data_IF_022447760195
#
_entry.id   IF_022447760195
#
_cell.length_a   1.000
_cell.length_b   1.000
_cell.length_c   1.000
_cell.angle_alpha   90.00
_cell.angle_beta   90.00
_cell.angle_gamma   90.00
#
_symmetry.space_group_name_H-M   'P 1'
#
loop_
_entity.id
_entity.type
_entity.pdbx_description
1 polymer ?
#
# COMPACT_ATOMS: atom_id res chain seq x y z
N UNK A 1 -19.95 7.83 42.84
CA UNK A 1 -20.06 8.28 42.14
C UNK A 1 -18.21 8.16 41.16
N UNK A 2 -18.57 7.64 40.47
CA UNK A 2 -16.87 7.38 39.62
C UNK A 2 -16.99 8.81 38.89
N UNK A 3 -15.96 8.94 39.17
CA UNK A 3 -16.06 10.58 37.80
C UNK A 3 -14.92 9.63 36.52
N UNK A 4 -15.54 9.60 35.56
CA UNK A 4 -14.95 9.13 34.13
C UNK A 4 -14.32 10.68 33.97
N UNK A 5 -12.98 10.85 34.04
CA UNK A 5 -11.88 11.70 33.56
C UNK A 5 -11.76 11.44 32.29
N UNK A 6 -12.30 12.75 31.55
CA UNK A 6 -12.18 13.03 29.96
C UNK A 6 -10.88 12.60 29.56
N UNK A 7 -10.82 11.85 28.37
CA UNK A 7 -9.61 11.53 27.90
C UNK A 7 -8.75 12.89 27.11
N UNK A 8 -7.27 13.04 27.76
CA UNK A 8 -6.73 14.15 28.03
C UNK A 8 -6.16 14.17 26.37
N UNK A 9 -6.77 14.99 25.90
CA UNK A 9 -6.88 15.56 23.96
C UNK A 9 -4.97 16.38 23.84
N UNK A 10 -3.74 16.23 24.28
CA UNK A 10 -3.06 16.25 23.79
C UNK A 10 -1.93 15.15 23.46
N UNK A 11 -2.45 13.45 23.96
CA UNK A 11 -1.59 12.59 23.72
C UNK A 11 -1.35 12.55 21.84
N UNK A 12 -0.60 12.42 20.59
CA UNK A 12 -0.67 12.49 19.62
C UNK A 12 -0.73 11.15 19.17
N UNK A 13 -1.82 10.63 18.53
CA UNK A 13 -1.95 9.61 17.30
C UNK A 13 -0.58 8.71 17.11
N UNK A 14 -1.06 7.42 17.81
CA UNK A 14 0.24 6.73 17.74
C UNK A 14 0.48 6.59 15.80
N UNK A 15 1.91 6.53 15.60
CA UNK A 15 2.39 6.34 14.28
C UNK A 15 1.82 5.04 13.46
N UNK A 16 1.43 5.32 12.24
CA UNK A 16 0.59 4.06 11.47
C UNK A 16 1.85 2.74 11.41
N UNK A 17 2.92 3.22 11.74
CA UNK A 17 4.00 2.02 11.67
C UNK A 17 5.34 2.74 12.52
N UNK A 18 5.78 1.76 13.55
CA UNK A 18 6.83 2.17 13.93
C UNK A 18 7.89 1.55 14.48
N UNK A 19 8.89 1.16 13.23
CA UNK A 19 9.89 -0.40 13.22
C UNK A 19 10.72 0.33 13.80
N UNK A 20 12.11 -0.12 14.50
CA UNK A 20 13.03 0.45 14.73
C UNK A 20 13.64 -1.42 14.73
N UNK A 21 15.14 -1.15 14.12
CA UNK A 21 15.99 -2.00 13.79
C UNK A 21 15.49 -3.63 13.85
N UNK A 22 14.47 -3.84 12.75
CA UNK A 22 13.64 -4.90 12.47
C UNK A 22 14.62 -5.85 11.39
N UNK A 23 15.27 -7.13 11.73
CA UNK A 23 15.74 -7.99 10.91
C UNK A 23 14.67 -9.22 10.41
N UNK A 24 14.71 -9.40 9.05
CA UNK A 24 13.71 -10.71 9.23
C UNK A 24 14.58 -11.80 8.46
N UNK A 25 14.31 -12.87 8.24
CA UNK A 25 14.92 -14.33 7.72
C UNK A 25 13.77 -14.62 6.40
N UNK A 26 14.33 -15.64 5.24
CA UNK A 26 13.52 -15.80 4.88
C UNK A 26 14.66 -17.36 4.35
N UNK A 27 14.09 -18.64 4.93
CA UNK A 27 14.91 -19.45 4.89
C UNK A 27 16.59 -19.15 5.67
N UNK A 28 17.57 -19.36 4.84
CA UNK A 28 18.87 -18.85 5.43
C UNK A 28 19.57 -17.30 4.84
N UNK A 29 18.33 -16.58 3.96
CA UNK A 29 18.85 -14.92 3.76
C UNK A 29 18.14 -14.48 4.37
N UNK A 30 18.69 -13.37 4.56
CA UNK A 30 18.56 -11.98 5.39
C UNK A 30 17.36 -11.19 4.43
N UNK A 31 16.42 -11.26 4.61
CA UNK A 31 15.70 -10.49 3.96
C UNK A 31 15.49 -8.55 4.08
N UNK A 32 14.90 -8.23 5.28
CA UNK A 32 15.51 -7.18 6.06
C UNK A 32 16.09 -7.29 6.88
N UNK A 33 17.59 -6.47 7.01
CA UNK A 33 18.31 -6.23 7.91
C UNK A 33 18.59 -4.49 8.57
N UNK A 34 18.22 -5.11 10.19
CA UNK A 34 18.11 -3.98 10.82
C UNK A 34 17.28 -2.82 10.43
N UNK A 35 16.13 -2.71 9.61
CA UNK A 35 15.33 -1.83 9.11
C UNK A 35 15.04 -0.82 10.09
N UNK A 36 14.34 0.23 9.85
CA UNK A 36 14.45 1.01 10.98
C UNK A 36 13.29 1.88 9.64
N UNK A 37 11.76 1.66 10.73
CA UNK A 37 10.51 2.77 9.38
C UNK A 37 9.47 2.93 10.46
N UNK A 38 9.36 4.65 10.41
CA UNK A 38 8.22 5.35 11.32
C UNK A 38 7.43 5.76 9.82
N UNK A 39 6.69 5.68 9.98
CA UNK A 39 5.19 5.93 9.15
C UNK A 39 4.01 6.79 9.84
N UNK A 40 3.72 8.24 9.74
CA UNK A 40 2.66 8.75 10.73
C UNK A 40 1.26 8.30 9.61
N UNK A 41 0.47 8.50 10.34
CA UNK A 41 -1.22 8.46 10.20
C UNK A 41 -1.69 9.45 8.84
N UNK A 42 -2.00 8.67 7.89
CA UNK A 42 -2.62 9.67 7.05
C UNK A 42 -1.43 10.06 6.05
N UNK A 43 0.06 9.76 6.35
CA UNK A 43 0.73 9.84 5.58
C UNK A 43 1.13 9.00 4.16
N UNK A 44 1.47 10.37 2.92
CA UNK A 44 1.77 9.16 1.81
C UNK A 44 3.11 9.22 1.54
N UNK A 45 3.63 7.92 1.11
CA UNK A 45 4.82 7.63 0.97
C UNK A 45 5.38 6.51 0.14
N UNK A 46 6.53 6.97 -0.71
CA UNK A 46 6.83 5.72 -1.84
C UNK A 46 8.15 5.52 -0.68
N UNK A 47 7.68 3.78 -1.00
CA UNK A 47 8.78 2.67 -0.96
C UNK A 47 9.83 2.40 -2.23
N UNK A 48 10.98 3.18 -2.70
CA UNK A 48 11.75 2.68 -4.11
C UNK A 48 12.59 1.63 -3.90
N UNK A 49 12.80 1.07 -4.93
CA UNK A 49 13.97 0.38 -4.52
C UNK A 49 14.58 -0.44 -5.51
N UNK A 50 15.41 -1.64 -6.28
CA UNK A 50 15.31 -2.75 -6.90
C UNK A 50 14.75 -3.51 -7.11
N UNK A 51 14.58 -4.61 -8.07
CA UNK A 51 13.91 -6.15 -7.89
C UNK A 51 14.85 -6.73 -6.65
N UNK A 52 14.12 -7.77 -5.49
CA UNK A 52 14.76 -8.00 -5.12
C UNK A 52 15.41 -7.18 -3.26
N UNK A 53 15.34 -6.09 -3.68
CA UNK A 53 16.07 -5.11 -2.29
C UNK A 53 15.14 -5.58 -0.88
N UNK A 54 14.13 -5.99 -1.20
CA UNK A 54 13.08 -6.26 0.30
C UNK A 54 12.05 -5.55 0.33
N UNK A 55 11.50 -4.96 -0.86
CA UNK A 55 10.19 -3.95 -0.50
C UNK A 55 9.06 -5.12 -0.20
N UNK A 56 8.49 -6.12 -1.00
CA UNK A 56 7.58 -7.19 -0.83
C UNK A 56 7.79 -8.04 0.43
N UNK A 57 9.20 -7.95 1.12
CA UNK A 57 9.72 -9.08 2.55
C UNK A 57 8.97 -7.48 3.15
N UNK A 58 8.66 -6.51 3.54
CA UNK A 58 8.58 -5.40 3.90
C UNK A 58 6.86 -5.59 4.21
N UNK A 59 6.38 -5.62 3.52
CA UNK A 59 4.84 -5.34 2.90
C UNK A 59 4.36 -6.83 3.65
N UNK A 60 4.97 -7.83 3.49
CA UNK A 60 4.69 -9.42 3.91
C UNK A 60 5.13 -9.38 5.88
N UNK A 61 5.90 -8.16 6.23
CA UNK A 61 5.98 -8.10 7.82
C UNK A 61 4.86 -6.92 8.12
N UNK A 62 4.59 -6.47 7.87
CA UNK A 62 3.77 -5.23 8.06
C UNK A 62 2.16 -6.55 7.97
N UNK A 63 2.12 -7.26 6.70
CA UNK A 63 0.81 -7.61 7.09
C UNK A 63 0.64 -9.73 8.20
N UNK A 64 2.06 -9.11 8.80
CA UNK A 64 1.96 -10.49 9.79
C UNK A 64 1.97 -11.56 8.83
N UNK A 65 2.75 -11.44 7.73
CA UNK A 65 3.10 -12.95 6.53
C UNK A 65 4.77 -13.25 7.35
N UNK A 66 5.52 -12.36 7.19
CA UNK A 66 7.04 -12.40 8.12
C UNK A 66 6.85 -11.78 9.37
N UNK A 67 7.89 -12.31 10.31
CA UNK A 67 8.31 -11.67 11.57
C UNK A 67 9.61 -11.61 12.03
N UNK A 68 9.97 -10.36 12.46
CA UNK A 68 11.19 -10.08 12.80
C UNK A 68 11.93 -11.03 13.62
N UNK A 69 13.20 -11.14 13.66
CA UNK A 69 13.75 -11.80 14.70
C UNK A 69 13.41 -11.11 16.12
N UNK A 70 13.48 -11.46 17.21
CA UNK A 70 13.69 -11.25 18.57
C UNK A 70 15.25 -11.01 19.11
N UNK A 71 15.25 -9.50 19.14
CA UNK A 71 16.11 -9.45 20.01
C UNK A 71 15.98 -7.88 20.70
N UNK A 72 16.93 -7.06 21.61
CA UNK A 72 16.67 -6.29 22.83
C UNK A 72 16.41 -4.70 22.19
N UNK A 73 17.01 -4.31 21.06
CA UNK A 73 16.69 -3.08 20.71
C UNK A 73 15.72 -3.31 19.24
N UNK A 74 15.12 -4.39 19.18
CA UNK A 74 14.12 -3.70 18.39
C UNK A 74 12.53 -3.68 18.62
N UNK A 75 11.82 -2.52 17.86
CA UNK A 75 10.65 -2.15 17.92
C UNK A 75 10.15 -2.61 16.64
N UNK A 76 8.45 -2.89 16.87
CA UNK A 76 7.80 -3.65 15.81
C UNK A 76 6.42 -3.50 16.37
N UNK A 77 5.99 -2.18 15.83
CA UNK A 77 4.37 -1.19 16.36
C UNK A 77 3.75 -1.22 15.07
N UNK A 78 2.61 -1.61 15.28
CA UNK A 78 1.56 -0.80 14.05
C UNK A 78 0.70 -0.07 14.98
N UNK A 79 0.49 0.94 14.35
CA UNK A 79 -0.43 1.86 15.16
C UNK A 79 -0.55 1.87 16.79
N UNK A 80 0.33 1.49 17.12
CA UNK A 80 1.27 1.54 19.08
C UNK A 80 0.88 0.37 19.44
N UNK A 81 0.76 -0.98 18.89
CA UNK A 81 0.68 -1.99 18.56
C UNK A 81 1.35 -3.33 18.79
N UNK A 82 1.89 -3.94 19.32
CA UNK A 82 3.07 -5.12 19.03
C UNK A 82 2.04 -6.24 18.63
N UNK A 83 1.32 -6.56 19.34
CA UNK A 83 0.32 -7.84 18.39
C UNK A 83 -1.32 -7.34 18.50
N UNK A 84 -0.89 -8.32 17.10
CA UNK A 84 -1.93 -7.79 16.28
C UNK A 84 -3.25 -8.99 15.88
N UNK A 85 -4.46 -9.28 16.02
CA UNK A 85 -5.49 -10.14 15.09
C UNK A 85 -5.18 -10.06 13.46
N UNK A 86 -5.44 -11.48 12.97
CA UNK A 86 -4.65 -10.70 11.41
C UNK A 86 -5.67 -9.78 10.95
N UNK A 87 -6.96 -10.95 11.06
CA UNK A 87 -8.46 -9.89 10.30
C UNK A 87 -8.52 -8.48 10.60
N UNK A 88 -8.16 -7.77 12.35
CA UNK A 88 -8.26 -6.61 12.65
C UNK A 88 -7.44 -6.26 11.78
N UNK A 89 -6.18 -6.37 11.60
CA UNK A 89 -4.98 -5.12 11.17
C UNK A 89 -4.97 -5.32 9.42
N UNK A 90 -6.03 -6.34 8.55
CA UNK A 90 -6.33 -6.43 7.30
C UNK A 90 -7.49 -5.32 7.33
N UNK A 91 -8.44 -5.20 7.83
CA UNK A 91 -9.44 -4.13 7.93
C UNK A 91 -8.77 -2.93 7.82
N UNK A 92 -7.82 -2.56 8.88
CA UNK A 92 -6.79 -1.60 9.08
C UNK A 92 -5.93 -0.96 7.60
N UNK A 93 -5.54 -2.36 7.17
CA UNK A 93 -4.71 -1.72 6.45
C UNK A 93 -4.94 -1.89 4.89
N UNK A 94 -5.57 -1.53 3.71
CA UNK A 94 -6.04 -1.60 2.85
C UNK A 94 -4.72 -2.22 1.80
N UNK A 95 -5.06 -3.48 1.81
CA UNK A 95 -3.34 -4.09 0.35
C UNK A 95 -4.01 -4.23 -0.55
N UNK A 96 -3.11 -3.82 -1.83
CA UNK A 96 -3.63 -4.37 -3.23
C UNK A 96 -2.07 -4.55 -3.78
N UNK A 97 -1.95 -5.85 -3.73
CA UNK A 97 -1.10 -6.55 -4.40
C UNK A 97 -1.23 -7.54 -5.81
N UNK A 98 0.10 -7.60 -6.92
CA UNK A 98 -0.49 -8.15 -8.08
C UNK A 98 -0.55 -9.83 -7.58
N UNK A 99 -0.04 -10.25 -6.70
CA UNK A 99 -0.54 -11.85 -6.54
C UNK A 99 -1.96 -11.95 -5.74
N UNK A 100 -3.00 -10.63 -5.46
CA UNK A 100 -4.23 -10.74 -5.41
C UNK A 100 -4.90 -10.72 -6.30
N UNK A 101 -4.66 -10.35 -7.60
CA UNK A 101 -5.41 -10.15 -8.59
C UNK A 101 -5.22 -11.63 -9.23
N UNK A 102 -4.30 -12.53 -9.55
CA UNK A 102 -4.43 -13.89 -9.84
C UNK A 102 -4.59 -14.54 -9.19
N UNK A 103 -5.15 -14.31 -7.90
CA UNK A 103 -6.10 -15.19 -6.95
C UNK A 103 -7.87 -15.22 -7.72
N UNK A 104 -8.63 -14.45 -8.11
CA UNK A 104 -9.50 -14.02 -8.78
C UNK A 104 -9.82 -15.12 -9.93
N UNK A 105 -9.35 -16.01 -9.56
CA UNK A 105 -9.72 -17.16 -10.89
C UNK A 105 -11.19 -17.65 -11.18
N UNK A 106 -11.98 -17.16 -10.10
CA UNK A 106 -13.27 -18.06 -9.92
C UNK A 106 -14.57 -16.67 -11.24
N UNK A 107 -15.23 -17.27 -11.97
CA UNK A 107 -16.08 -16.27 -11.80
C UNK A 107 -17.31 -15.64 -11.05
N UNK A 108 -16.32 -14.36 -10.65
CA UNK A 108 -17.02 -13.24 -10.06
C UNK A 108 -16.77 -11.84 -10.52
N UNK A 109 -18.13 -11.22 -10.19
CA UNK A 109 -18.50 -9.91 -10.38
C UNK A 109 -17.59 -8.93 -10.47
N UNK A 110 -17.24 -7.89 -10.72
CA UNK A 110 -16.55 -6.29 -9.97
C UNK A 110 -17.20 -6.49 -8.61
N UNK A 111 -18.53 -6.44 -8.51
CA UNK A 111 -19.21 -6.24 -6.96
C UNK A 111 -18.59 -7.02 -6.46
N UNK A 112 -18.93 -8.22 -6.50
CA UNK A 112 -18.65 -9.59 -5.92
C UNK A 112 -17.26 -9.14 -5.36
N UNK A 113 -16.02 -8.75 -6.11
CA UNK A 113 -14.85 -8.92 -5.77
C UNK A 113 -14.67 -7.65 -4.17
N UNK A 114 -15.96 -6.65 -4.68
CA UNK A 114 -15.46 -5.55 -3.90
C UNK A 114 -15.89 -5.77 -2.20
N UNK A 115 -17.45 -6.19 -2.27
CA UNK A 115 -17.91 -7.61 -1.39
C UNK A 115 -17.14 -8.20 -0.35
N UNK A 116 -16.42 -8.79 -1.47
CA UNK A 116 -15.51 -9.77 -0.92
C UNK A 116 -14.64 -9.51 -0.01
N UNK A 117 -13.87 -7.84 -0.06
CA UNK A 117 -13.42 -6.96 1.13
C UNK A 117 -13.96 -7.53 2.37
N UNK A 118 -15.30 -7.56 2.78
CA UNK A 118 -16.09 -7.45 4.25
C UNK A 118 -15.12 -8.37 4.74
N UNK A 119 -15.20 -9.49 3.96
CA UNK A 119 -14.94 -10.83 4.92
C UNK A 119 -13.34 -11.31 4.72
N UNK A 120 -12.77 -10.69 4.38
CA UNK A 120 -11.18 -10.64 3.81
C UNK A 120 -10.88 -11.91 3.24
N UNK A 121 -12.20 -12.30 1.76
CA UNK A 121 -12.23 -13.87 1.22
C UNK A 121 -11.88 -13.21 -0.04
N UNK A 122 -11.78 -14.19 -1.33
CA UNK A 122 -11.33 -14.04 -2.63
C UNK A 122 -13.14 -14.53 -2.81
N UNK A 123 -14.16 -14.07 -3.10
CA UNK A 123 -15.49 -14.26 -3.44
C UNK A 123 -16.47 -14.11 -2.38
N UNK A 124 -17.80 -14.58 -2.43
CA UNK A 124 -18.41 -13.85 -1.00
C UNK A 124 -19.12 -15.35 -0.87
N UNK A 125 -18.62 -16.63 -1.08
CA UNK A 125 -18.98 -18.00 -0.65
C UNK A 125 -20.15 -18.47 -0.24
N UNK A 126 -20.55 -18.44 1.05
CA UNK A 126 -21.43 -18.49 2.06
C UNK A 126 -21.89 -17.38 2.94
N UNK A 127 -21.37 -16.24 3.00
CA UNK A 127 -21.29 -15.04 3.79
C UNK A 127 -22.50 -14.33 3.41
N UNK A 128 -23.01 -14.09 4.50
CA UNK A 128 -24.53 -13.06 4.66
C UNK A 128 -24.30 -11.64 3.55
N UNK A 129 -24.43 -11.23 2.67
CA UNK A 129 -24.36 -9.52 2.47
C UNK A 129 -25.65 -9.20 3.03
N UNK A 130 -24.68 -7.89 3.70
CA UNK A 130 -26.12 -6.92 4.39
C UNK A 130 -26.44 -5.79 3.24
N UNK A 131 -27.70 -4.98 3.69
CA UNK A 131 -27.45 -3.64 2.95
C UNK A 131 -26.86 -2.95 3.25
N UNK A 132 -26.20 -2.53 3.89
CA UNK A 132 -25.04 -1.95 4.93
C UNK A 132 -23.92 -2.21 3.95
N UNK A 133 -23.42 -3.21 3.53
CA UNK A 133 -22.33 -3.78 2.53
C UNK A 133 -22.66 -3.81 1.36
N UNK A 134 -24.02 -3.74 0.98
CA UNK A 134 -24.33 -3.20 -0.67
C UNK A 134 -24.23 -1.52 -0.66
N UNK A 135 -24.73 -0.77 0.37
CA UNK A 135 -25.02 0.52 0.15
C UNK A 135 -22.79 0.98 0.30
N UNK A 136 -22.38 0.76 0.78
CA UNK A 136 -21.00 0.93 1.08
C UNK A 136 -20.31 0.70 -0.46
N UNK A 137 -20.62 -0.44 -0.55
CA UNK A 137 -20.09 -1.22 -1.90
C UNK A 137 -20.40 -0.55 -3.16
N UNK A 138 -21.68 0.16 -3.19
CA UNK A 138 -22.12 1.48 -4.24
C UNK A 138 -21.48 2.77 -4.12
N UNK A 139 -21.45 3.23 -2.89
CA UNK A 139 -20.09 4.84 -2.97
C UNK A 139 -18.81 4.01 -3.37
N UNK A 140 -18.46 2.94 -3.27
CA UNK A 140 -16.97 3.11 -3.23
C UNK A 140 -17.33 2.63 -4.94
N UNK A 141 -17.70 1.82 -5.42
CA UNK A 141 -17.63 1.89 -6.98
C UNK A 141 -17.91 3.33 -7.63
N UNK A 142 -19.05 4.23 -7.00
CA UNK A 142 -18.91 5.54 -7.38
C UNK A 142 -18.01 6.38 -7.29
N UNK A 143 -17.12 6.55 -5.79
CA UNK A 143 -15.83 7.57 -5.91
C UNK A 143 -15.37 6.51 -6.73
N UNK A 144 -14.69 5.62 -7.08
CA UNK A 144 -13.77 5.26 -7.87
C UNK A 144 -14.37 4.92 -9.59
N UNK A 145 -15.56 5.72 -9.98
CA UNK A 145 -15.77 5.89 -11.33
C UNK A 145 -15.92 4.24 -12.17
N UNK A 146 -15.96 2.82 -11.38
CA UNK A 146 -16.41 1.75 -12.09
C UNK A 146 -17.72 1.51 -11.85
N UNK A 147 -18.57 1.97 -11.85
CA UNK A 147 -19.73 0.92 -11.54
C UNK A 147 -20.24 0.46 -12.87
N UNK A 148 -20.30 1.22 -14.22
CA UNK A 148 -20.67 0.82 -15.08
C UNK A 148 -19.87 -0.58 -15.67
N UNK A 149 -18.95 -1.24 -14.52
CA UNK A 149 -18.18 -2.29 -14.99
C UNK A 149 -18.69 -3.44 -14.00
N UNK A 150 -19.39 -2.79 -13.03
CA UNK A 150 -19.52 -3.79 -11.68
C UNK A 150 -20.11 -4.95 -11.79
N UNK A 151 -21.21 -5.64 -13.04
CA UNK A 151 -21.59 -6.68 -13.14
C UNK A 151 -20.85 -7.61 -14.05
N UNK A 152 -19.62 -6.66 -14.65
CA UNK A 152 -18.68 -7.62 -15.77
C UNK A 152 -17.52 -8.71 -15.00
N UNK A 153 -17.42 -9.54 -15.42
CA UNK A 153 -16.71 -10.63 -14.93
C UNK A 153 -15.03 -10.05 -14.44
N UNK A 154 -14.12 -10.20 -13.96
CA UNK A 154 -13.04 -10.04 -13.11
C UNK A 154 -12.54 -10.56 -14.24
N UNK A 155 -12.31 -11.76 -14.66
CA UNK A 155 -11.82 -12.58 -15.59
C UNK A 155 -11.58 -11.53 -17.40
N UNK A 156 -12.51 -10.63 -17.38
CA UNK A 156 -12.83 -10.07 -18.50
C UNK A 156 -12.33 -8.84 -18.36
N UNK A 157 -12.23 -8.31 -17.32
CA UNK A 157 -11.30 -6.54 -17.03
C UNK A 157 -9.74 -6.71 -17.47
N UNK A 158 -9.41 -5.36 -18.19
CA UNK A 158 -8.17 -5.25 -18.21
C UNK A 158 -7.76 -4.75 -16.86
N UNK A 159 -5.92 -5.46 -16.90
CA UNK A 159 -5.15 -5.07 -15.51
C UNK A 159 -5.57 -3.52 -14.54
N UNK A 160 -5.81 -2.76 -15.54
CA UNK A 160 -6.27 -1.55 -15.03
C UNK A 160 -7.57 -1.57 -14.22
N UNK A 161 -8.72 -2.03 -15.04
CA UNK A 161 -10.07 -2.03 -14.71
C UNK A 161 -9.83 -3.19 -13.28
N UNK A 162 -9.36 -4.54 -13.39
CA UNK A 162 -9.59 -5.16 -11.96
C UNK A 162 -8.74 -4.69 -11.07
N UNK A 163 -7.50 -3.76 -11.46
CA UNK A 163 -6.97 -3.18 -10.20
C UNK A 163 -7.68 -2.28 -9.45
N UNK A 164 -8.50 -1.39 -10.15
CA UNK A 164 -9.30 -0.49 -9.42
C UNK A 164 -10.46 -1.57 -8.32
N UNK A 165 -10.96 -2.34 -8.83
CA UNK A 165 -11.64 -3.68 -8.15
C UNK A 165 -10.81 -3.73 -7.18
N UNK A 166 -9.48 -4.43 -7.13
CA UNK A 166 -9.50 -4.23 -6.19
C UNK A 166 -8.52 -3.23 -4.95
N UNK A 167 -8.55 -2.39 -5.44
CA UNK A 167 -9.05 -0.98 -4.69
C UNK A 167 -10.13 -0.70 -3.67
N UNK A 168 -11.17 -0.71 -4.71
CA UNK A 168 -12.05 -0.52 -4.08
C UNK A 168 -12.90 -1.85 -3.07
N UNK A 169 -12.14 -3.41 -2.74
CA UNK A 169 -12.33 -4.38 -2.14
C UNK A 169 -11.29 -3.77 -1.17
N UNK A 170 -10.12 -3.18 -1.35
CA UNK A 170 -9.14 -2.73 0.05
C UNK A 170 -9.95 -1.11 0.86
N UNK A 171 -10.81 -0.58 0.26
CA UNK A 171 -11.59 0.31 0.83
C UNK A 171 -12.49 0.25 1.84
N UNK A 172 -13.10 -1.15 2.16
CA UNK A 172 -14.59 -0.99 2.68
C UNK A 172 -14.34 -0.99 3.67
N UNK A 173 -13.54 -1.28 4.46
CA UNK A 173 -13.60 -0.60 6.07
C UNK A 173 -12.19 0.55 6.76
N UNK A 174 -12.81 1.39 5.64
CA UNK A 174 -11.87 2.68 5.62
C UNK A 174 -10.67 2.68 6.22
N UNK A 175 -10.12 2.08 5.91
CA UNK A 175 -8.59 1.32 6.00
C UNK A 175 -7.50 3.25 6.62
N UNK A 176 -6.99 3.30 7.18
CA UNK A 176 -6.34 4.07 8.00
C UNK A 176 -4.86 4.68 6.81
N UNK A 177 -4.63 3.09 6.41
CA UNK A 177 -3.78 3.31 5.00
C UNK A 177 -4.01 2.34 3.90
N UNK A 178 -3.79 2.37 2.52
CA UNK A 178 -3.73 2.09 1.30
C UNK A 178 -2.48 1.63 1.17
N UNK A 179 -2.10 0.08 1.05
CA UNK A 179 -0.68 -0.06 0.27
C UNK A 179 -0.62 -0.97 -0.54
N UNK A 180 0.40 -0.53 -1.63
CA UNK A 180 0.29 -1.19 -2.95
C UNK A 180 1.41 -1.39 -3.48
N UNK A 181 1.70 -2.39 -3.85
CA UNK A 181 3.18 -3.16 -4.60
C UNK A 181 2.94 -3.45 -5.20
N UNK A 182 3.73 -3.25 -6.27
CA UNK A 182 4.28 -2.65 -7.79
C UNK A 182 2.60 -2.67 -8.56
N UNK A 183 2.32 -1.20 -8.35
CA UNK A 183 0.25 -1.40 -8.51
C UNK A 183 0.55 -1.40 -10.32
N UNK A 184 1.27 -0.91 -10.88
CA UNK A 184 1.20 -0.44 -12.18
C UNK A 184 1.41 -1.23 -13.48
N UNK A 185 2.13 -2.50 -13.06
CA UNK A 185 2.96 -3.61 -13.98
C UNK A 185 1.74 -4.13 -15.07
N UNK A 186 2.39 -3.62 -16.26
CA UNK A 186 1.51 -4.12 -16.94
C UNK A 186 0.49 -3.59 -17.26
N UNK A 187 0.31 -2.15 -17.23
CA UNK A 187 -0.43 -0.98 -17.58
C UNK A 187 -0.42 -0.09 -18.49
N UNK A 188 -1.34 -0.05 -19.45
CA UNK A 188 -1.01 0.65 -20.70
C UNK A 188 -1.64 2.31 -20.34
N UNK A 189 -0.73 3.31 -21.31
CA UNK A 189 -0.95 4.48 -20.49
C UNK A 189 -2.12 4.91 -20.38
N UNK A 190 -3.12 4.33 -20.82
CA UNK A 190 -4.45 4.74 -20.35
C UNK A 190 -4.96 4.06 -19.10
N UNK A 191 -4.89 3.21 -18.81
CA UNK A 191 -4.48 2.71 -17.73
C UNK A 191 -3.94 3.60 -16.60
N UNK A 192 -2.99 3.66 -16.54
CA UNK A 192 -1.95 4.15 -15.90
C UNK A 192 -2.46 5.69 -15.79
N UNK A 193 -2.87 6.28 -16.32
CA UNK A 193 -4.08 8.13 -16.50
C UNK A 193 -4.97 7.58 -15.45
N UNK A 194 -5.88 7.04 -15.77
CA UNK A 194 -6.90 6.72 -14.70
C UNK A 194 -6.91 6.01 -13.20
N UNK A 195 -5.42 4.86 -13.33
CA UNK A 195 -5.27 4.34 -11.77
C UNK A 195 -4.45 5.55 -10.66
N UNK A 196 -3.64 6.44 -11.19
CA UNK A 196 -2.96 7.69 -10.86
C UNK A 196 -4.38 8.82 -10.61
N UNK A 197 -5.10 9.01 -11.40
CA UNK A 197 -6.63 9.86 -10.81
C UNK A 197 -6.70 9.01 -9.83
N UNK A 198 -7.47 7.78 -9.78
CA UNK A 198 -7.64 7.32 -8.49
C UNK A 198 -6.90 7.19 -7.13
N UNK A 199 -5.95 6.91 -7.44
CA UNK A 199 -5.00 7.29 -6.14
C UNK A 199 -4.38 8.95 -6.05
N UNK A 200 -4.69 10.07 -6.39
CA UNK A 200 -4.97 10.91 -5.97
C UNK A 200 -6.09 11.43 -5.33
N UNK A 201 -7.20 10.77 -5.71
CA UNK A 201 -8.33 11.15 -5.47
C UNK A 201 -7.96 10.34 -3.98
N UNK A 202 -7.94 9.20 -3.58
CA UNK A 202 -7.86 8.04 -2.67
C UNK A 202 -6.64 9.43 -0.97
N UNK A 203 -5.65 9.72 -1.72
CA UNK A 203 -5.31 10.73 -1.14
C UNK A 203 -5.58 12.34 -0.72
N UNK A 204 -6.05 12.53 -1.28
CA UNK A 204 -6.70 13.88 -1.17
C UNK A 204 -8.37 13.50 -0.23
N UNK A 205 -8.83 11.93 -0.08
CA UNK A 205 -9.84 12.14 0.68
C UNK A 205 -9.27 11.74 2.33
N UNK A 206 -7.62 11.54 2.72
CA UNK A 206 -7.44 11.48 3.67
C UNK A 206 -6.83 10.39 4.12
N UNK A 207 -7.08 9.09 3.42
CA UNK A 207 -6.28 7.82 3.09
C UNK A 207 -4.98 8.14 2.89
N UNK A 208 -4.28 7.53 3.94
CA UNK A 208 -3.22 7.48 4.02
C UNK A 208 -2.28 6.38 2.79
N UNK A 209 -1.38 7.23 1.86
CA UNK A 209 -0.74 6.21 0.43
C UNK A 209 0.34 5.62 0.99
N UNK A 210 0.83 4.21 1.27
CA UNK A 210 1.77 3.57 0.87
C UNK A 210 2.32 2.93 -0.71
N UNK A 211 3.11 3.60 -1.24
CA UNK A 211 3.49 3.04 -2.66
C UNK A 211 4.44 2.48 -2.71
N UNK A 212 4.75 0.99 -3.32
CA UNK A 212 5.34 0.12 -3.28
C UNK A 212 6.02 0.15 -4.35
N UNK A 213 7.22 0.35 -4.89
CA UNK A 213 7.62 0.41 -6.34
C UNK A 213 9.35 0.48 -6.66
N UNK A 214 9.56 -0.36 -7.66
CA UNK A 214 10.92 -0.13 -8.67
C UNK A 214 10.67 1.31 -9.87
N UNK A 215 9.53 1.74 -9.89
CA UNK A 215 9.50 2.92 -10.89
C UNK A 215 8.91 4.12 -10.60
N UNK A 216 9.42 5.15 -10.92
CA UNK A 216 9.64 6.31 -10.23
C UNK A 216 8.16 7.09 -11.07
N UNK A 217 7.74 6.76 -11.90
CA UNK A 217 6.51 7.22 -12.79
C UNK A 217 4.99 7.02 -11.84
N UNK A 218 5.06 5.78 -10.35
CA UNK A 218 4.54 5.42 -10.03
C UNK A 218 4.31 6.65 -8.68
N UNK A 219 5.15 7.45 -8.23
CA UNK A 219 5.23 8.49 -7.38
C UNK A 219 4.13 9.41 -7.97
N UNK A 220 2.78 9.36 -7.30
CA UNK A 220 2.14 10.59 -7.78
C UNK A 220 2.50 12.38 -6.70
N UNK A 221 1.85 12.96 -7.83
CA UNK A 221 2.24 14.77 -6.87
C UNK A 221 2.06 14.55 -5.19
N UNK A 222 0.93 13.66 -4.98
CA UNK A 222 0.28 13.83 -3.20
C UNK A 222 1.77 12.97 -2.16
N UNK A 223 2.28 12.39 -2.69
CA UNK A 223 3.27 11.85 -2.20
C UNK A 223 4.58 12.59 -1.87
N UNK A 224 4.95 13.06 -0.66
CA UNK A 224 5.99 14.05 -0.91
C UNK A 224 7.17 13.33 -0.09
N UNK A 225 7.07 12.09 0.77
CA UNK A 225 8.48 11.09 0.72
C UNK A 225 8.61 10.08 0.42
N UNK A 226 9.77 9.80 0.49
CA UNK A 226 10.27 8.73 -0.53
C UNK A 226 11.16 8.31 0.36
N UNK A 227 11.21 6.57 0.64
CA UNK A 227 12.65 6.15 1.49
C UNK A 227 12.72 5.11 0.05
N UNK A 228 13.76 4.82 0.19
CA UNK A 228 14.81 4.05 -0.79
C UNK A 228 15.15 2.87 -0.07
N UNK A 229 15.17 1.66 -0.13
CA UNK A 229 15.64 0.00 0.21
C UNK A 229 16.21 -0.17 -1.18
N UNK A 230 17.74 -0.66 -0.69
CA UNK A 230 18.37 -1.41 -1.01
C UNK A 230 19.09 -2.73 0.18
N UNK A 231 19.01 -3.87 -0.62
CA UNK A 231 19.74 -5.14 -0.06
C UNK A 231 18.96 -5.44 1.03
N UNK A 232 17.47 -5.13 1.59
CA UNK A 232 17.13 -5.43 2.98
C UNK A 232 17.55 -3.84 3.60
N UNK A 233 17.97 -3.10 3.43
CA UNK A 233 18.18 -1.60 4.40
C UNK A 233 17.55 -0.55 3.66
N UNK A 234 17.42 0.43 4.40
CA UNK A 234 17.01 1.64 4.07
C UNK A 234 18.54 2.18 3.91
N UNK A 235 18.24 2.96 2.73
CA UNK A 235 19.77 3.51 2.22
C UNK A 235 19.31 4.93 2.13
N UNK A 236 18.29 5.89 2.14
CA UNK A 236 18.14 6.75 1.92
C UNK A 236 16.55 6.91 2.51
N UNK A 237 15.96 8.30 3.13
CA UNK A 237 14.60 8.40 3.65
C UNK A 237 14.55 10.51 3.66
N UNK A 238 13.57 11.09 3.00
CA UNK A 238 13.17 11.99 3.14
C UNK A 238 12.35 12.54 2.15
N UNK A 239 12.58 13.98 2.23
CA UNK A 239 11.63 14.51 1.08
C UNK A 239 11.64 14.41 -0.37
N UNK A 240 10.97 14.23 -1.65
CA UNK A 240 11.04 13.59 -2.69
C UNK A 240 11.83 14.30 -3.43
N UNK A 241 11.81 15.32 -3.16
CA UNK A 241 12.94 16.73 -4.25
C UNK A 241 14.09 16.35 -3.75
N UNK A 242 14.72 15.76 -2.80
CA UNK A 242 15.65 15.80 -2.42
C UNK A 242 16.03 14.33 -2.18
N UNK A 243 15.56 13.39 -2.41
CA UNK A 243 15.76 12.20 -2.76
C UNK A 243 15.60 11.64 -4.53
N UNK A 244 15.00 12.14 -5.07
CA UNK A 244 14.55 11.68 -6.39
C UNK A 244 15.48 12.26 -7.18
N UNK A 245 16.87 12.40 -7.01
CA UNK A 245 18.16 12.91 -8.15
C UNK A 245 18.95 12.08 -8.81
N UNK A 246 19.48 12.52 -9.62
CA UNK A 246 20.66 12.24 -10.43
C UNK A 246 21.58 10.89 -10.21
N UNK A 247 22.42 11.41 -8.85
CA UNK A 247 23.11 10.90 -7.95
C UNK A 247 22.47 9.64 -7.51
N UNK A 248 21.57 10.24 -6.62
CA UNK A 248 20.94 9.28 -5.35
C UNK A 248 20.42 7.92 -6.04
N UNK A 249 19.49 8.15 -7.31
CA UNK A 249 18.42 7.14 -8.12
C UNK A 249 19.84 6.61 -8.96
N UNK A 250 20.43 6.88 -9.27
CA UNK A 250 21.69 6.52 -10.04
C UNK A 250 22.78 5.42 -9.32
N UNK A 251 22.84 5.61 -8.17
CA UNK A 251 23.52 4.96 -6.97
C UNK A 251 22.40 3.90 -6.84
N UNK A 252 21.01 4.21 -5.99
CA UNK A 252 20.30 2.96 -6.09
C UNK A 252 20.11 1.58 -7.01
N UNK A 253 20.08 2.13 -8.13
CA UNK A 253 20.01 1.35 -9.41
C UNK A 253 21.40 0.59 -9.92
N UNK A 254 22.03 1.40 -9.62
CA UNK A 254 23.66 1.16 -10.49
C UNK A 254 23.72 1.52 -11.77
N UNK A 255 23.23 2.65 -12.10
CA UNK A 255 23.35 2.68 -13.76
C UNK A 255 23.30 4.54 -13.86
N UNK A 256 23.90 5.05 -14.88
CA UNK A 256 23.41 6.20 -15.37
C UNK A 256 22.28 6.83 -15.61
N UNK A 257 21.71 7.73 -14.51
CA UNK A 257 19.86 8.10 -14.60
C UNK A 257 19.92 9.68 -14.83
N UNK A 258 19.35 9.89 -15.40
CA UNK A 258 18.81 11.75 -15.56
C UNK A 258 17.34 11.89 -15.01
N UNK A 259 17.43 12.42 -14.08
CA UNK A 259 15.49 12.85 -13.59
C UNK A 259 15.43 13.64 -13.68
N UNK A 260 14.11 14.01 -14.34
CA UNK A 260 13.37 14.89 -14.46
C UNK A 260 11.71 15.45 -13.47
N UNK A 261 11.63 16.32 -13.30
CA UNK A 261 10.94 16.26 -12.31
C UNK A 261 9.71 17.37 -13.50
N UNK A 262 8.56 16.99 -13.45
CA UNK A 262 7.46 17.93 -14.34
C UNK A 262 5.92 17.88 -13.43
N UNK A 263 5.56 19.17 -12.66
CA UNK A 263 4.39 19.23 -12.19
C UNK A 263 3.93 17.91 -10.91
N UNK A 264 5.42 17.83 -10.20
CA UNK A 264 5.36 17.15 -9.62
C UNK A 264 5.40 15.61 -9.86
N UNK A 265 5.59 15.38 -10.50
CA UNK A 265 5.94 14.01 -11.33
C UNK A 265 6.88 13.88 -11.50
N UNK A 266 7.80 12.21 -11.39
CA UNK A 266 9.15 12.28 -11.65
C UNK A 266 9.34 11.22 -12.98
N UNK A 267 10.67 11.66 -13.53
CA UNK A 267 10.81 10.45 -14.49
C UNK A 267 12.47 10.62 -14.95
N UNK A 268 12.69 9.22 -15.31
CA UNK A 268 13.88 8.77 -14.90
C UNK A 268 14.01 8.44 -16.76
N UNK A 269 15.55 9.04 -17.45
CA UNK A 269 15.80 9.05 -18.94
C UNK A 269 17.73 8.82 -18.93
N UNK A 270 18.01 7.94 -19.79
CA UNK A 270 19.26 8.25 -20.27
C UNK A 270 19.93 6.91 -19.60
N UNK A 271 19.41 6.06 -19.12
CA UNK A 271 20.06 4.43 -18.67
C UNK A 271 19.70 3.77 -19.86
#
# INVERSE_FOLDING_TARGET
MNEQVPPDATTPSPPLLDFANITVMRGDKKVLDSLSLTVGAGEHLAILGPNGAGKSSLIKTITREHYPLAHADRRFLIMGKEVWEVGALRSMLGIVSNELQFTFTREITGREAVLSGFFSSVGLFRHEVTATMEEKTDEILRFLEIEHLADRSMREMSSGEGRRFLIGRALVHDPAALILDEPTNSMDLHALHHFRSTLQKIARSGTGVIMVTHNLHDIIPEISRVVLVKEGRICADGPKEEILTDTIIGGLFDVPVHIREEGGWYYASGY
#
